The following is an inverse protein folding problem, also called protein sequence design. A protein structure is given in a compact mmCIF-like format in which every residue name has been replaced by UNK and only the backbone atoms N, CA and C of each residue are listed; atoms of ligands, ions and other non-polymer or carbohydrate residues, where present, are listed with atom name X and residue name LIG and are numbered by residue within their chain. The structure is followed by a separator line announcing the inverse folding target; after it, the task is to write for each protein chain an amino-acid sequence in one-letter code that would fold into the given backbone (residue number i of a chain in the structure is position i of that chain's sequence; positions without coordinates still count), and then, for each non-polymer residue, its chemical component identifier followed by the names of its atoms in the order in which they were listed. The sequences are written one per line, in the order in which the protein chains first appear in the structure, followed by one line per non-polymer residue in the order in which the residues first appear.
data_IF_327829685639
#
_entry.id   IF_327829685639
#
_cell.length_a   1.000
_cell.length_b   1.000
_cell.length_c   1.000
_cell.angle_alpha   90.00
_cell.angle_beta   90.00
_cell.angle_gamma   90.00
#
_symmetry.space_group_name_H-M   'P 1'
#
loop_
_entity.id
_entity.type
_entity.pdbx_description
1 polymer ?
#
# COMPACT_ATOMS: atom_id res chain seq x y z
N UNK A 1 12.66 -17.89 7.87
CA UNK A 1 13.91 -17.21 8.37
C UNK A 1 13.42 -16.29 9.72
N UNK A 2 13.10 -15.50 9.74
CA UNK A 2 12.83 -14.39 11.16
C UNK A 2 12.03 -14.85 11.82
N UNK A 3 11.04 -15.80 12.05
CA UNK A 3 10.21 -16.07 13.24
C UNK A 3 11.14 -16.66 14.88
N UNK A 4 12.40 -17.67 14.59
CA UNK A 4 12.53 -17.91 15.73
C UNK A 4 13.29 -16.30 16.33
N UNK A 5 13.87 -15.57 16.05
CA UNK A 5 14.79 -14.16 16.00
C UNK A 5 13.51 -13.32 16.73
N UNK A 6 12.27 -13.46 15.92
CA UNK A 6 11.17 -12.37 16.48
C UNK A 6 10.71 -13.00 17.97
N UNK A 7 10.41 -14.55 17.92
CA UNK A 7 9.70 -14.11 19.13
C UNK A 7 10.91 -14.71 20.18
N UNK A 8 11.97 -14.66 20.29
CA UNK A 8 12.74 -14.37 20.71
C UNK A 8 13.00 -12.65 21.30
N UNK A 9 12.96 -11.97 20.63
CA UNK A 9 12.56 -10.35 20.86
C UNK A 9 11.13 -10.44 21.46
N UNK A 10 10.32 -10.94 21.29
CA UNK A 10 8.89 -10.53 21.92
C UNK A 10 9.17 -11.17 23.55
N UNK A 11 9.07 -12.28 23.76
CA UNK A 11 9.87 -12.78 24.68
C UNK A 11 10.70 -11.81 25.71
N UNK A 12 12.04 -11.13 24.90
CA UNK A 12 13.12 -10.49 25.93
C UNK A 12 12.63 -8.77 25.95
N UNK A 13 11.53 -8.77 25.32
CA UNK A 13 11.51 -7.05 25.37
C UNK A 13 9.90 -6.73 25.93
N UNK A 14 8.99 -7.67 25.63
CA UNK A 14 7.37 -7.75 26.30
C UNK A 14 6.92 -6.79 25.64
N UNK A 15 6.93 -6.27 24.11
CA UNK A 15 5.94 -4.67 23.75
C UNK A 15 4.26 -5.07 24.00
N UNK A 16 3.82 -3.39 24.13
CA UNK A 16 2.46 -3.62 24.41
C UNK A 16 1.93 -3.82 23.29
N UNK A 17 2.59 -3.73 22.04
CA UNK A 17 2.42 -3.28 20.57
C UNK A 17 3.29 -4.62 19.74
N UNK A 18 2.94 -4.91 18.18
CA UNK A 18 3.82 -5.23 17.57
C UNK A 18 3.36 -4.62 16.04
N UNK A 19 3.93 -3.23 15.76
CA UNK A 19 3.49 -3.36 14.38
C UNK A 19 4.71 -4.04 12.84
N UNK A 20 3.56 -4.89 12.18
CA UNK A 20 4.25 -5.94 11.11
C UNK A 20 4.03 -5.46 10.04
N UNK A 21 4.99 -5.18 8.82
CA UNK A 21 4.93 -4.76 7.64
C UNK A 21 3.51 -5.62 6.88
N UNK A 22 2.70 -5.02 6.19
CA UNK A 22 1.88 -5.86 5.16
C UNK A 22 2.52 -4.89 3.83
N UNK A 23 2.79 -5.85 2.98
CA UNK A 23 3.08 -5.70 1.81
C UNK A 23 1.99 -4.97 0.55
N UNK A 24 0.79 -5.22 0.93
CA UNK A 24 -0.63 -4.36 1.01
C UNK A 24 -0.81 -3.17 1.48
N UNK A 25 -1.22 -2.11 0.41
CA UNK A 25 -2.13 -0.85 0.58
C UNK A 25 -3.45 -0.60 0.91
N UNK A 26 -4.14 -0.06 1.07
CA UNK A 26 -5.39 0.33 2.06
C UNK A 26 -6.45 0.10 0.06
N UNK A 27 -5.81 0.58 -0.93
CA UNK A 27 -6.48 -0.26 -2.05
C UNK A 27 -6.58 -1.73 -2.84
N UNK A 28 -5.43 -3.05 -1.99
CA UNK A 28 -5.08 -3.59 -2.45
C UNK A 28 -5.58 -4.87 -2.04
N UNK A 29 -6.60 -4.83 -0.71
CA UNK A 29 -7.29 -5.72 -0.56
C UNK A 29 -8.62 -5.64 -1.51
N UNK A 30 -8.52 -5.05 -2.29
CA UNK A 30 -9.25 -5.53 -3.93
C UNK A 30 -8.67 -6.77 -4.36
N UNK A 31 -7.48 -7.23 -4.19
CA UNK A 31 -7.06 -8.29 -4.86
C UNK A 31 -7.82 -9.87 -5.08
N UNK A 32 -8.82 -9.53 -3.42
CA UNK A 32 -10.10 -10.98 -3.66
C UNK A 32 -11.23 -10.60 -4.66
N UNK A 33 -11.42 -9.21 -4.25
CA UNK A 33 -12.68 -8.86 -5.08
C UNK A 33 -12.48 -9.04 -6.46
N UNK A 34 -10.70 -8.66 -7.05
CA UNK A 34 -10.67 -8.60 -8.43
C UNK A 34 -10.32 -9.95 -9.35
N UNK A 35 -9.83 -11.44 -8.14
CA UNK A 35 -10.23 -12.82 -8.05
C UNK A 35 -11.43 -12.98 -8.92
N UNK A 36 -12.37 -12.57 -7.83
CA UNK A 36 -13.90 -13.06 -8.21
C UNK A 36 -14.57 -12.13 -9.69
N UNK A 37 -13.71 -11.36 -9.63
CA UNK A 37 -14.32 -10.40 -10.97
C UNK A 37 -13.43 -10.51 -11.91
N UNK A 38 -12.13 -11.58 -12.02
CA UNK A 38 -11.76 -11.69 -13.14
C UNK A 38 -12.62 -13.00 -13.81
N UNK A 39 -12.68 -13.85 -12.85
CA UNK A 39 -13.67 -15.27 -13.19
C UNK A 39 -14.43 -15.09 -14.18
N UNK A 40 -15.23 -13.25 -14.00
CA UNK A 40 -16.13 -13.63 -14.96
C UNK A 40 -15.91 -13.30 -16.62
N UNK A 41 -14.59 -12.75 -16.73
CA UNK A 41 -14.23 -12.11 -18.32
C UNK A 41 -13.69 -13.35 -18.52
N UNK A 42 -13.50 -13.34 -19.69
CA UNK A 42 -12.64 -14.51 -21.26
C UNK A 42 -11.56 -14.03 -21.91
N UNK A 43 -11.42 -12.30 -21.85
CA UNK A 43 -10.46 -11.62 -22.62
C UNK A 43 -9.72 -11.11 -21.94
N UNK A 44 -8.30 -10.65 -21.95
CA UNK A 44 -7.53 -9.68 -20.92
C UNK A 44 -7.82 -8.58 -21.88
N UNK A 45 -8.22 -7.99 -22.39
CA UNK A 45 -8.23 -6.49 -23.17
C UNK A 45 -9.87 -6.52 -22.65
N UNK A 46 -11.11 -6.57 -21.95
CA UNK A 46 -11.92 -6.52 -22.02
C UNK A 46 -12.29 -6.04 -20.71
N UNK A 47 -12.73 -4.81 -20.20
CA UNK A 47 -12.89 -4.27 -19.12
C UNK A 47 -13.80 -5.33 -18.36
N UNK A 48 -14.08 -5.04 -16.95
CA UNK A 48 -14.25 -5.29 -15.85
C UNK A 48 -14.77 -4.38 -14.84
N UNK A 49 -15.58 -4.66 -14.29
CA UNK A 49 -15.90 -3.60 -12.96
C UNK A 49 -16.03 -4.37 -11.74
N UNK A 50 -15.09 -3.50 -10.64
CA UNK A 50 -14.69 -4.20 -9.50
C UNK A 50 -16.08 -4.39 -8.98
N UNK A 51 -16.15 -5.37 -8.06
CA UNK A 51 -17.59 -5.55 -7.01
C UNK A 51 -17.21 -5.03 -5.88
N UNK A 52 -18.24 -4.63 -4.91
CA UNK A 52 -17.67 -4.34 -3.51
C UNK A 52 -16.76 -3.38 -3.27
N UNK A 53 -16.28 -1.72 -4.49
CA UNK A 53 -15.70 -0.92 -4.03
C UNK A 53 -16.33 0.23 -3.71
N UNK A 54 -16.17 1.28 -3.58
CA UNK A 54 -17.12 2.42 -3.46
C UNK A 54 -17.38 3.54 -4.61
N UNK A 55 -16.67 2.80 -6.13
CA UNK A 55 -16.85 3.38 -6.72
C UNK A 55 -17.00 2.73 -8.03
N UNK A 56 -17.33 2.77 -8.90
CA UNK A 56 -17.55 1.91 -10.28
C UNK A 56 -15.63 2.06 -10.75
N UNK A 57 -15.09 1.20 -10.65
CA UNK A 57 -13.63 1.09 -10.68
C UNK A 57 -13.50 -0.13 -12.34
N UNK A 58 -13.55 0.34 -13.46
CA UNK A 58 -13.28 -0.56 -14.81
C UNK A 58 -11.86 -0.78 -14.70
N UNK A 59 -11.25 -2.01 -14.48
CA UNK A 59 -9.96 -2.72 -15.01
C UNK A 59 -9.90 -3.69 -16.11
N UNK A 60 -8.88 -3.93 -16.54
CA UNK A 60 -8.75 -4.42 -18.20
C UNK A 60 -7.57 -5.67 -17.21
N UNK A 61 -7.77 -7.26 -17.67
CA UNK A 61 -6.63 -7.94 -16.64
C UNK A 61 -5.49 -7.58 -17.21
N UNK A 62 -4.94 -6.76 -17.95
CA UNK A 62 -3.57 -6.07 -18.42
C UNK A 62 -3.74 -5.26 -17.37
N UNK A 63 -4.11 -4.37 -16.58
CA UNK A 63 -4.12 -3.93 -15.53
C UNK A 63 -3.68 -4.21 -14.23
N UNK A 64 -4.16 -5.77 -13.72
CA UNK A 64 -3.54 -6.56 -12.88
C UNK A 64 -2.14 -6.96 -12.69
N UNK A 65 -1.64 -6.97 -11.46
CA UNK A 65 -0.39 -7.74 -11.04
C UNK A 65 -0.50 -9.06 -11.74
N UNK A 66 0.74 -9.50 -12.07
CA UNK A 66 1.30 -11.24 -12.76
C UNK A 66 0.48 -11.87 -12.08
N UNK A 67 0.63 -11.77 -10.98
CA UNK A 67 0.19 -12.94 -9.85
C UNK A 67 -1.01 -12.68 -10.01
N UNK A 68 -2.19 -12.30 -10.08
CA UNK A 68 -3.34 -12.41 -9.96
C UNK A 68 -3.94 -12.03 -11.44
N UNK A 69 -2.84 -12.45 -12.35
CA UNK A 69 -3.17 -12.61 -13.64
C UNK A 69 -3.43 -14.02 -14.25
N UNK A 70 -2.73 -15.11 -13.98
CA UNK A 70 -2.91 -16.73 -13.88
C UNK A 70 -3.46 -17.35 -12.89
N UNK A 71 -4.29 -18.66 -13.65
CA UNK A 71 -5.38 -19.12 -12.98
C UNK A 71 -4.85 -19.98 -12.35
N UNK A 72 -3.41 -19.94 -11.79
CA UNK A 72 -3.11 -21.14 -10.80
C UNK A 72 -2.57 -21.21 -9.41
N UNK A 73 -2.98 -22.04 -8.56
CA UNK A 73 -2.92 -21.95 -6.89
C UNK A 73 -1.12 -21.88 -6.74
N UNK A 74 -0.61 -20.47 -7.67
CA UNK A 74 0.67 -20.30 -7.13
C UNK A 74 0.86 -19.51 -5.50
N UNK A 75 2.40 -19.64 -5.54
CA UNK A 75 2.79 -19.28 -3.95
C UNK A 75 2.13 -17.27 -3.40
N UNK A 76 2.40 -16.87 -4.76
CA UNK A 76 1.17 -15.41 -4.74
C UNK A 76 0.31 -15.51 -3.92
N UNK A 77 -0.57 -16.15 -4.34
CA UNK A 77 -2.00 -16.61 -4.41
C UNK A 77 -2.36 -17.22 -3.16
N UNK A 78 -1.59 -17.75 -2.39
CA UNK A 78 -1.74 -18.04 -0.88
C UNK A 78 -0.64 -16.96 -0.36
N UNK A 79 0.32 -15.91 -0.34
CA UNK A 79 0.60 -15.41 0.26
C UNK A 79 -0.34 -13.92 0.34
N UNK A 80 -1.36 -13.86 -1.17
CA UNK A 80 -2.65 -12.67 -0.88
C UNK A 80 -3.14 -13.17 0.41
N UNK A 81 -3.88 -14.59 0.44
CA UNK A 81 -4.91 -15.10 1.39
C UNK A 81 -4.38 -15.21 2.65
N UNK A 82 -2.97 -15.73 3.03
CA UNK A 82 -2.13 -15.14 4.08
C UNK A 82 -2.18 -13.63 4.43
N UNK A 83 -2.28 -12.96 3.84
CA UNK A 83 -2.27 -11.66 4.09
C UNK A 83 -3.70 -10.82 3.86
N UNK A 84 -4.80 -11.20 3.60
CA UNK A 84 -5.76 -11.09 4.13
C UNK A 84 -6.49 -11.87 5.29
N UNK A 85 -6.00 -13.02 5.80
CA UNK A 85 -6.46 -13.54 6.81
C UNK A 85 -5.54 -12.85 7.95
N UNK A 86 -4.21 -12.46 7.55
CA UNK A 86 -3.55 -11.77 8.51
C UNK A 86 -4.14 -9.87 9.26
N UNK A 87 -4.66 -9.71 8.00
CA UNK A 87 -5.54 -8.69 8.62
C UNK A 87 -6.81 -8.89 9.35
N UNK A 88 -7.60 -9.91 8.86
CA UNK A 88 -8.63 -10.28 9.94
C UNK A 88 -7.96 -10.87 11.31
N UNK A 89 -6.84 -11.22 11.58
CA UNK A 89 -6.85 -12.34 12.72
C UNK A 89 -5.54 -10.92 13.71
N UNK A 90 -4.97 -10.28 12.83
CA UNK A 90 -4.61 -8.78 13.53
C UNK A 90 -5.78 -7.56 14.38
N UNK A 91 -4.78 -6.96 15.60
CA UNK A 91 -6.15 -5.95 16.27
C UNK A 91 -6.56 -5.17 15.02
N UNK A 92 -5.51 -4.64 14.25
CA UNK A 92 -6.02 -3.84 13.05
C UNK A 92 -5.12 -3.11 12.09
N UNK A 93 -5.05 -2.48 11.48
CA UNK A 93 -4.26 -1.79 10.52
C UNK A 93 -4.23 -0.48 10.77
N UNK A 94 -2.92 -0.15 10.61
CA UNK A 94 -2.19 1.08 10.73
C UNK A 94 -1.86 1.75 9.30
N UNK A 95 -2.55 2.78 8.62
CA UNK A 95 -2.64 3.44 7.39
C UNK A 95 -1.30 4.64 7.24
N UNK A 96 -0.33 4.59 6.12
CA UNK A 96 0.20 5.69 5.75
C UNK A 96 -0.69 6.43 4.63
N UNK A 97 -2.06 6.94 4.67
CA UNK A 97 -3.36 7.71 4.53
C UNK A 97 -4.00 8.60 5.37
N UNK A 98 -4.56 9.65 5.79
CA UNK A 98 -5.69 10.24 6.29
C UNK A 98 -6.74 10.44 5.66
N UNK A 99 -7.54 10.87 6.78
CA UNK A 99 -9.36 10.92 6.63
C UNK A 99 -9.58 11.57 5.49
N UNK A 100 -9.27 12.76 5.74
CA UNK A 100 -9.49 13.84 4.01
C UNK A 100 -9.27 13.22 2.74
N UNK A 101 -8.62 12.52 2.38
CA UNK A 101 -7.91 12.05 1.23
C UNK A 101 -8.99 10.85 0.36
N UNK A 102 -8.92 10.29 1.89
CA UNK A 102 -10.10 8.93 1.09
C UNK A 102 -11.44 8.46 2.17
N UNK A 103 -11.90 9.56 3.08
CA UNK A 103 -12.74 9.32 3.39
C UNK A 103 -13.67 8.24 3.42
N UNK A 104 -14.33 7.73 2.52
CA UNK A 104 -15.00 7.24 2.10
C UNK A 104 -14.66 5.57 2.42
N UNK A 105 -12.98 5.07 2.00
CA UNK A 105 -12.52 4.16 1.87
C UNK A 105 -11.94 3.59 3.64
N UNK A 106 -11.51 4.54 4.07
CA UNK A 106 -11.41 4.27 5.70
C UNK A 106 -12.80 3.93 6.04
N UNK A 107 -14.56 4.58 6.11
CA UNK A 107 -15.43 4.37 6.66
C UNK A 107 -15.81 3.36 5.97
N UNK A 108 -15.61 2.50 4.86
CA UNK A 108 -15.89 1.22 4.14
C UNK A 108 -14.83 0.29 4.86
N UNK A 109 -13.67 0.66 5.30
CA UNK A 109 -13.23 -0.53 6.10
C UNK A 109 -13.91 -0.49 7.68
N UNK A 110 -14.04 0.29 8.60
CA UNK A 110 -14.56 0.51 9.51
C UNK A 110 -15.81 0.14 9.25
N UNK A 111 -16.84 0.35 8.86
CA UNK A 111 -18.39 0.11 8.91
C UNK A 111 -18.63 -0.89 8.13
N UNK A 112 -18.39 -1.12 7.12
CA UNK A 112 -18.44 -2.52 5.91
C UNK A 112 -17.68 -3.74 6.60
N UNK A 113 -16.85 -3.80 6.30
CA UNK A 113 -15.53 -4.55 6.72
C UNK A 113 -15.68 -5.34 8.08
N UNK A 114 -15.66 -4.39 9.23
CA UNK A 114 -15.70 -4.19 10.38
C UNK A 114 -14.42 -4.21 10.77
N UNK A 115 -13.42 -4.00 10.19
CA UNK A 115 -12.14 -3.54 10.62
C UNK A 115 -11.68 -2.00 11.48
N UNK A 116 -11.09 -2.67 12.36
CA UNK A 116 -10.34 -1.08 12.93
C UNK A 116 -8.81 -0.69 12.06
N UNK A 117 -9.02 0.69 11.52
CA UNK A 117 -8.39 1.23 10.98
C UNK A 117 -7.65 2.41 11.21
N UNK A 118 -6.43 3.03 11.22
CA UNK A 118 -6.24 4.06 11.66
C UNK A 118 -4.90 4.46 10.49
N UNK A 119 -5.37 5.42 9.28
CA UNK A 119 -5.14 6.32 8.76
C UNK A 119 -4.46 7.59 9.68
N UNK A 120 -2.76 7.45 9.49
CA UNK A 120 -1.88 8.07 10.56
C UNK A 120 -0.85 8.72 10.00
N UNK A 121 -1.32 9.28 8.17
CA UNK A 121 -0.42 9.27 7.17
C UNK A 121 -0.40 11.19 6.61
N UNK A 122 0.17 12.13 5.97
CA UNK A 122 1.28 11.12 5.74
C UNK A 122 2.54 11.14 6.64
N UNK A 123 2.97 10.30 7.37
CA UNK A 123 4.37 9.76 7.80
C UNK A 123 5.21 10.80 7.42
N UNK A 124 5.63 10.31 6.51
CA UNK A 124 6.68 10.97 5.59
C UNK A 124 7.09 12.87 6.45
N UNK A 125 5.93 13.36 6.94
CA UNK A 125 5.68 14.55 7.34
C UNK A 125 5.80 14.50 8.78
N UNK A 126 6.06 13.42 9.58
CA UNK A 126 7.18 13.36 11.07
C UNK A 126 8.31 13.88 11.07
N UNK A 127 9.13 13.48 10.02
CA UNK A 127 10.57 13.71 10.10
C UNK A 127 10.56 15.24 9.31
N UNK A 128 10.91 16.62 10.79
CA UNK A 128 11.33 17.85 10.52
C UNK A 128 12.51 18.29 9.88
N UNK A 129 13.58 17.51 10.22
CA UNK A 129 14.92 17.96 9.55
C UNK A 129 15.12 17.91 8.19
N UNK A 130 15.71 18.67 7.50
CA UNK A 130 16.35 18.30 6.09
C UNK A 130 17.32 17.38 5.25
N UNK A 131 17.58 16.74 6.86
CA UNK A 131 18.87 15.87 6.89
C UNK A 131 17.76 14.29 6.43
N UNK A 132 17.35 14.95 7.89
CA UNK A 132 16.07 13.32 7.74
C UNK A 132 15.31 12.70 7.05
N UNK A 133 15.07 14.03 5.77
CA UNK A 133 14.48 13.65 5.14
C UNK A 133 15.14 13.64 3.20
N UNK A 134 16.56 14.12 3.52
CA UNK A 134 17.36 13.89 2.21
C UNK A 134 18.01 12.11 2.49
N UNK A 135 17.93 11.79 3.18
CA UNK A 135 18.60 10.46 3.53
C UNK A 135 17.47 9.16 3.21
N UNK A 136 16.12 9.92 2.90
CA UNK A 136 15.05 8.51 2.65
C UNK A 136 15.50 8.02 1.04
N UNK A 137 15.57 6.83 1.32
CA UNK A 137 16.36 6.48 -0.16
C UNK A 137 17.43 6.05 -0.36
N UNK A 138 18.04 5.80 -1.47
CA UNK A 138 19.10 5.91 -2.27
C UNK A 138 19.81 6.80 -2.22
N UNK A 139 20.85 7.34 -1.88
CA UNK A 139 21.68 8.72 -2.13
C UNK A 139 21.65 9.04 -3.41
N UNK A 140 21.15 10.14 -3.62
CA UNK A 140 21.38 11.04 -5.05
C UNK A 140 22.89 11.20 -5.82
N UNK A 141 23.18 11.45 -7.04
CA UNK A 141 24.15 11.19 -7.05
C UNK A 141 24.74 12.49 -7.61
N UNK A 142 23.79 13.55 -7.06
CA UNK A 142 24.28 15.34 -7.96
C UNK A 142 23.50 15.22 -5.94
N UNK A 143 24.01 16.40 -6.05
CA UNK A 143 24.19 17.12 -4.38
C UNK A 143 22.57 18.10 -4.11
N UNK A 144 21.99 17.81 -3.37
CA UNK A 144 20.51 18.39 -3.27
C UNK A 144 20.52 19.96 -3.65
N UNK A 145 21.81 20.99 -2.98
CA UNK A 145 21.72 22.37 -3.19
C UNK A 145 22.10 22.34 -4.73
N UNK A 146 22.86 21.59 -5.23
CA UNK A 146 22.45 21.54 -7.14
C UNK A 146 21.40 21.96 -7.71
N UNK A 147 20.46 20.95 -7.37
CA UNK A 147 19.79 20.71 -7.49
C UNK A 147 18.41 22.17 -7.49
N UNK A 148 18.33 22.24 -5.98
CA UNK A 148 17.83 23.40 -5.75
C UNK A 148 17.94 24.70 -6.09
N UNK A 149 19.57 25.01 -6.23
CA UNK A 149 19.67 26.15 -7.64
C UNK A 149 19.43 26.34 -8.62
N UNK A 150 19.38 25.03 -9.63
CA UNK A 150 18.38 25.01 -10.43
C UNK A 150 17.24 25.20 -10.86
N UNK A 151 16.86 24.82 -10.14
CA UNK A 151 14.99 24.84 -9.31
C UNK A 151 14.91 26.70 -9.81
N UNK A 152 15.74 26.65 -8.53
CA UNK A 152 15.53 28.28 -8.49
C UNK A 152 15.31 29.47 -9.84
N UNK A 153 16.53 28.69 -10.76
CA UNK A 153 16.22 29.32 -11.82
C UNK A 153 15.29 29.48 -13.12
N UNK A 154 14.38 28.37 -12.28
CA UNK A 154 13.31 28.13 -13.63
C UNK A 154 12.11 29.10 -13.55
N UNK A 155 11.05 29.02 -13.82
CA UNK A 155 9.75 29.90 -13.82
C UNK A 155 8.77 29.08 -13.00
N UNK A 156 8.02 29.07 -12.17
CA UNK A 156 6.96 28.61 -11.29
C UNK A 156 6.03 27.65 -12.28
N UNK A 157 6.25 26.65 -11.62
CA UNK A 157 5.33 25.30 -12.39
C UNK A 157 5.90 25.09 -14.14
N UNK A 158 7.14 25.33 -14.13
CA UNK A 158 7.57 24.87 -15.40
C UNK A 158 8.93 23.68 -15.79
N UNK A 159 9.00 23.28 -14.54
CA UNK A 159 9.82 21.84 -14.36
C UNK A 159 8.70 20.78 -14.06
N UNK A 160 9.24 19.66 -15.13
CA UNK A 160 8.54 17.86 -14.46
C UNK A 160 9.66 17.26 -13.70
N UNK A 161 9.16 17.16 -12.61
CA UNK A 161 10.17 15.94 -11.97
C UNK A 161 10.10 14.44 -12.41
N UNK A 162 10.86 13.52 -12.96
CA UNK A 162 11.08 12.22 -13.50
C UNK A 162 12.08 11.36 -12.20
N UNK A 163 11.21 10.47 -11.76
CA UNK A 163 12.19 10.38 -10.58
C UNK A 163 12.16 8.34 -10.53
#
# INVERSE_FOLDING_TARGET
MLQEPLEMLLQECQPDCLVADLLISMGYRCCCQIWDSKKKVSSDSKPFVLTNVLSEIKLTRKQLPDGLRQDFDTDYSKLMSEIVESELKSFGIIVNSFYEVEPAYVDYYRKVLGRRAWPIGPVSLCNRGIEDKAQRGNEASISENECLKWLDSKKPNSVIYIY
#
